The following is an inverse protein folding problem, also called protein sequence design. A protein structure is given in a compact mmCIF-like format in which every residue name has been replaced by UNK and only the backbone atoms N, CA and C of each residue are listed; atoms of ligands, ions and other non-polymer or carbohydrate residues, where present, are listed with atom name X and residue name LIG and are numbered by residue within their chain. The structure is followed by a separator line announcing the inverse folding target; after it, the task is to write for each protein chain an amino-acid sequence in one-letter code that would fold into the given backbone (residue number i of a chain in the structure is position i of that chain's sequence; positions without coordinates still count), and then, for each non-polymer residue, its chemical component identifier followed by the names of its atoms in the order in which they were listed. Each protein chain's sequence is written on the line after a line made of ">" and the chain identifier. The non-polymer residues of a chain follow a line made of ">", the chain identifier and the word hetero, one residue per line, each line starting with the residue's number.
data_IF_257877037558
#
_entry.id   IF_257877037558
#
_cell.length_a   1.000
_cell.length_b   1.000
_cell.length_c   1.000
_cell.angle_alpha   90.00
_cell.angle_beta   90.00
_cell.angle_gamma   90.00
#
_symmetry.space_group_name_H-M   'P 1'
#
loop_
_entity.id
_entity.type
_entity.pdbx_description
1 polymer ?
#
# COMPACT_ATOMS: atom_id res chain seq x y z
N UNK A 1 12.93 34.25 4.82
CA UNK A 1 11.93 33.73 3.73
C UNK A 1 11.16 34.71 3.95
N UNK A 2 10.48 35.33 3.16
CA UNK A 2 9.44 35.94 2.94
C UNK A 2 8.02 35.91 2.93
N UNK A 3 7.49 36.33 4.07
CA UNK A 3 5.74 36.41 3.98
C UNK A 3 4.82 36.50 3.16
N UNK A 4 5.41 37.40 2.51
CA UNK A 4 4.95 37.92 1.02
C UNK A 4 5.06 37.03 -0.26
N UNK A 5 6.13 36.21 0.05
CA UNK A 5 5.85 35.50 -1.55
C UNK A 5 5.00 34.01 -0.86
N UNK A 6 4.67 33.76 0.61
CA UNK A 6 3.26 32.74 0.30
C UNK A 6 2.21 33.53 0.59
N UNK A 7 1.88 34.16 0.79
CA UNK A 7 0.48 35.22 0.84
C UNK A 7 0.16 35.24 -0.94
N UNK A 8 1.60 35.25 -2.10
CA UNK A 8 1.38 35.31 -3.40
C UNK A 8 0.89 34.15 -4.23
N UNK A 9 1.70 32.85 -3.21
CA UNK A 9 1.32 31.30 -3.92
C UNK A 9 -0.36 30.87 -3.20
N UNK A 10 -0.65 31.64 -2.22
CA UNK A 10 -2.08 31.18 -1.72
C UNK A 10 -2.87 32.06 -2.46
N UNK A 11 -2.96 33.24 -3.27
CA UNK A 11 -3.57 34.22 -3.95
C UNK A 11 -4.10 33.11 -5.58
N UNK A 12 -2.68 32.84 -5.84
CA UNK A 12 -2.68 32.53 -7.29
C UNK A 12 -3.51 31.21 -7.73
N UNK A 13 -4.10 30.58 -6.06
CA UNK A 13 -5.03 29.70 -6.77
C UNK A 13 -6.56 29.99 -6.91
N UNK A 14 -6.75 31.14 -6.63
CA UNK A 14 -8.34 31.69 -6.47
C UNK A 14 -8.86 32.54 -7.64
N UNK A 15 -7.49 32.50 -8.72
CA UNK A 15 -7.92 32.85 -10.29
C UNK A 15 -8.96 32.00 -11.02
N UNK A 16 -10.04 32.59 -11.28
CA UNK A 16 -10.80 31.65 -11.92
C UNK A 16 -10.27 31.32 -13.21
N UNK A 17 -9.79 29.69 -13.42
CA UNK A 17 -9.34 29.35 -14.47
C UNK A 17 -9.50 29.54 -15.50
N UNK A 18 -9.11 30.19 -17.02
CA UNK A 18 -8.88 30.47 -18.04
C UNK A 18 -10.00 29.35 -18.58
N UNK A 19 -10.86 29.90 -19.24
CA UNK A 19 -12.07 29.38 -19.96
C UNK A 19 -10.70 28.12 -20.76
N UNK A 20 -11.35 26.67 -19.98
CA UNK A 20 -10.24 25.74 -20.83
C UNK A 20 -10.88 25.46 -22.21
N UNK A 21 -9.66 25.47 -23.69
CA UNK A 21 -9.68 25.57 -24.60
C UNK A 21 -10.43 24.25 -24.87
N UNK A 22 -11.24 24.09 -25.83
CA UNK A 22 -11.70 22.62 -26.06
C UNK A 22 -11.53 21.90 -27.12
N UNK A 23 -10.79 20.92 -26.00
CA UNK A 23 -10.12 19.14 -26.69
C UNK A 23 -11.03 18.68 -27.71
N UNK A 24 -10.38 18.33 -28.68
CA UNK A 24 -10.98 17.23 -29.90
C UNK A 24 -10.56 15.63 -29.84
N UNK A 25 -11.52 14.71 -30.00
CA UNK A 25 -11.11 13.62 -30.19
C UNK A 25 -11.15 12.96 -31.10
N UNK A 26 -10.03 12.00 -31.86
CA UNK A 26 -10.97 11.13 -33.07
C UNK A 26 -10.47 10.06 -32.86
N UNK A 27 -11.41 8.52 -32.48
CA UNK A 27 -10.90 7.29 -31.71
C UNK A 27 -11.59 6.42 -33.14
N UNK A 28 -11.40 5.07 -33.05
CA UNK A 28 -11.55 4.61 -34.27
C UNK A 28 -12.31 3.24 -33.42
N UNK A 29 -13.29 2.83 -33.67
CA UNK A 29 -14.35 1.83 -33.86
C UNK A 29 -13.48 0.69 -33.65
N UNK A 30 -13.55 -1.23 -32.97
CA UNK A 30 -13.25 -1.85 -33.73
C UNK A 30 -12.96 -2.67 -34.89
N UNK A 31 -14.79 -2.26 -35.83
CA UNK A 31 -14.68 -1.98 -36.98
C UNK A 31 -14.19 -0.86 -38.20
N UNK A 32 -12.71 -0.35 -37.19
CA UNK A 32 -12.11 0.47 -38.31
C UNK A 32 -12.86 1.92 -38.44
N UNK A 33 -13.99 2.56 -38.41
CA UNK A 33 -15.25 3.54 -38.05
C UNK A 33 -14.31 4.81 -37.66
N UNK A 34 -14.35 5.88 -38.08
CA UNK A 34 -13.29 6.86 -36.85
C UNK A 34 -14.69 8.04 -36.58
N UNK A 35 -14.61 7.97 -35.10
CA UNK A 35 -15.77 9.13 -34.20
C UNK A 35 -15.20 10.03 -34.17
N UNK A 36 -15.38 11.54 -34.25
CA UNK A 36 -14.55 12.72 -33.93
C UNK A 36 -16.22 13.31 -32.88
N UNK A 37 -15.42 14.18 -32.24
CA UNK A 37 -15.98 14.92 -31.38
C UNK A 37 -15.33 15.95 -30.18
N UNK A 38 -16.47 16.29 -29.58
CA UNK A 38 -15.66 17.24 -28.51
C UNK A 38 -15.58 16.71 -27.13
N UNK A 39 -14.47 16.50 -26.07
CA UNK A 39 -14.07 15.81 -24.89
C UNK A 39 -14.79 16.72 -23.67
N UNK A 40 -15.45 15.96 -22.95
CA UNK A 40 -16.23 16.26 -21.60
C UNK A 40 -15.13 16.14 -20.52
N UNK A 41 -15.58 16.76 -19.32
CA UNK A 41 -14.84 16.26 -18.17
C UNK A 41 -14.83 15.49 -17.69
N UNK A 42 -15.70 14.82 -18.05
CA UNK A 42 -16.24 13.14 -17.69
C UNK A 42 -15.61 12.33 -18.69
N UNK A 43 -15.50 10.64 -18.61
CA UNK A 43 -15.56 9.90 -19.54
C UNK A 43 -16.94 9.97 -20.29
N UNK A 44 -17.40 9.53 -21.75
CA UNK A 44 -17.86 9.15 -22.77
C UNK A 44 -17.85 7.69 -23.02
N UNK A 45 -19.07 7.28 -23.04
CA UNK A 45 -19.34 6.11 -23.28
C UNK A 45 -20.59 5.96 -24.18
N UNK A 46 -20.12 6.08 -26.17
CA UNK A 46 -20.42 6.40 -27.17
C UNK A 46 -20.62 4.97 -27.97
N UNK A 47 -21.84 4.92 -28.84
CA UNK A 47 -22.05 3.96 -29.74
C UNK A 47 -21.86 4.15 -30.79
N UNK A 48 -21.23 3.27 -31.78
CA UNK A 48 -20.67 4.12 -33.73
C UNK A 48 -22.02 4.20 -33.96
N UNK A 49 -21.96 5.36 -35.48
CA UNK A 49 -23.31 5.32 -35.81
C UNK A 49 -23.46 4.37 -36.70
N UNK A 50 -22.22 3.81 -37.06
CA UNK A 50 -22.51 2.95 -38.40
C UNK A 50 -22.81 1.37 -38.04
N UNK A 51 -22.01 0.95 -36.59
CA UNK A 51 -21.85 -0.44 -36.52
C UNK A 51 -22.80 -0.88 -34.51
N UNK A 52 -22.91 0.40 -34.50
CA UNK A 52 -23.71 0.34 -32.92
C UNK A 52 -22.70 -0.22 -31.85
N UNK A 53 -20.93 -0.61 -31.85
CA UNK A 53 -20.23 -0.99 -31.04
C UNK A 53 -19.61 0.14 -30.36
N UNK A 54 -19.61 -0.39 -28.84
CA UNK A 54 -19.23 0.72 -27.56
C UNK A 54 -17.99 1.03 -27.56
N UNK A 55 -17.47 2.96 -27.80
CA UNK A 55 -16.67 3.28 -27.41
C UNK A 55 -16.42 3.71 -26.92
N UNK A 56 -15.52 3.85 -25.58
CA UNK A 56 -14.96 4.42 -24.61
C UNK A 56 -13.67 5.65 -24.78
N UNK A 57 -14.30 7.14 -24.52
CA UNK A 57 -13.34 8.39 -24.96
C UNK A 57 -12.99 8.74 -23.73
N UNK A 58 -12.05 9.14 -23.31
CA UNK A 58 -11.10 9.47 -21.86
C UNK A 58 -11.62 10.17 -21.96
N UNK A 59 -11.92 11.54 -20.52
CA UNK A 59 -11.91 12.47 -20.29
C UNK A 59 -10.82 13.43 -20.78
N UNK A 60 -11.16 14.97 -20.27
CA UNK A 60 -10.14 16.00 -20.95
C UNK A 60 -8.84 16.19 -19.60
N UNK A 61 -7.92 15.96 -20.59
CA UNK A 61 -6.34 15.59 -19.58
C UNK A 61 -6.44 17.55 -19.32
N UNK A 62 -5.91 17.10 -17.95
CA UNK A 62 -5.53 18.18 -16.69
C UNK A 62 -4.20 18.86 -17.40
N UNK A 63 -3.50 18.25 -18.05
CA UNK A 63 -2.15 18.81 -18.37
C UNK A 63 -2.09 19.71 -20.11
N UNK A 64 -1.76 20.64 -19.78
CA UNK A 64 -1.69 22.03 -21.01
C UNK A 64 -0.95 21.01 -22.50
N UNK A 65 -1.92 21.48 -23.39
CA UNK A 65 -1.70 20.77 -24.25
C UNK A 65 -0.07 20.63 -24.83
N UNK A 66 0.45 19.92 -24.85
CA UNK A 66 1.83 20.25 -25.26
C UNK A 66 2.03 21.43 -26.55
N UNK A 67 2.43 21.84 -26.72
CA UNK A 67 2.82 22.99 -27.66
C UNK A 67 3.37 22.50 -29.17
N UNK A 68 2.23 21.94 -29.78
CA UNK A 68 2.76 21.16 -31.00
C UNK A 68 3.88 22.25 -31.91
N UNK A 69 4.95 22.04 -31.77
CA UNK A 69 6.07 22.31 -31.88
C UNK A 69 6.11 22.56 -33.55
N UNK A 70 5.52 23.87 -33.77
CA UNK A 70 5.18 24.03 -35.25
C UNK A 70 6.49 23.45 -36.23
N UNK A 71 5.82 22.14 -36.76
CA UNK A 71 6.90 21.55 -37.48
C UNK A 71 7.24 22.29 -38.41
N UNK A 72 8.16 22.73 -39.07
CA UNK A 72 8.53 23.74 -40.25
C UNK A 72 8.60 22.96 -40.91
N UNK A 73 7.54 23.40 -42.02
CA UNK A 73 6.83 22.31 -43.23
C UNK A 73 7.78 22.54 -43.95
N UNK A 74 9.04 23.17 -44.06
CA UNK A 74 10.52 23.71 -45.01
C UNK A 74 11.06 21.93 -45.39
N UNK A 75 11.55 21.24 -44.77
CA UNK A 75 12.78 20.34 -45.08
C UNK A 75 12.36 18.86 -45.62
N UNK A 76 11.11 18.47 -46.20
CA UNK A 76 10.86 17.14 -46.85
C UNK A 76 11.42 17.15 -48.32
N UNK A 77 11.98 18.16 -49.05
CA UNK A 77 12.47 17.97 -50.49
C UNK A 77 14.05 18.16 -50.49
N UNK A 78 14.42 17.50 -49.42
CA UNK A 78 16.29 17.32 -49.65
C UNK A 78 16.99 16.09 -48.90
N UNK A 79 15.96 14.88 -48.95
CA UNK A 79 16.31 13.76 -48.78
C UNK A 79 16.37 12.72 -50.28
N UNK A 80 16.35 12.95 -51.15
CA UNK A 80 16.66 12.28 -52.36
C UNK A 80 17.93 12.20 -52.87
N UNK A 81 19.07 11.62 -51.93
CA UNK A 81 20.19 11.41 -52.41
C UNK A 81 20.58 10.14 -51.75
N UNK A 82 20.32 9.18 -51.23
CA UNK A 82 20.75 8.06 -50.52
C UNK A 82 21.33 7.25 -51.53
N UNK A 83 22.64 6.81 -51.56
CA UNK A 83 23.52 5.82 -51.88
C UNK A 83 22.61 4.66 -52.88
N UNK A 84 22.19 4.39 -54.28
CA UNK A 84 21.79 2.77 -54.26
C UNK A 84 22.04 2.00 -54.48
N UNK A 85 23.04 1.45 -53.91
CA UNK A 85 24.15 0.01 -53.96
C UNK A 85 24.03 -0.86 -52.22
N UNK A 86 22.82 -0.21 -51.26
CA UNK A 86 22.36 -1.08 -50.16
C UNK A 86 21.49 -1.90 -51.01
N UNK A 87 21.93 -2.88 -51.83
CA UNK A 87 21.17 -4.49 -51.83
C UNK A 87 20.24 -5.09 -50.19
N UNK A 88 18.97 -4.68 -49.70
CA UNK A 88 18.89 -5.18 -48.73
C UNK A 88 17.95 -6.41 -49.50
N UNK A 89 18.55 -7.66 -49.36
CA UNK A 89 18.24 -8.78 -49.08
C UNK A 89 16.69 -8.97 -48.56
N UNK A 90 15.50 -9.18 -49.10
CA UNK A 90 13.90 -9.40 -48.82
C UNK A 90 14.30 -10.07 -48.05
N UNK A 91 14.25 -9.30 -46.21
CA UNK A 91 13.37 -10.22 -45.17
C UNK A 91 12.65 -11.13 -45.60
N UNK A 92 12.97 -12.33 -45.65
CA UNK A 92 12.37 -13.82 -45.81
C UNK A 92 11.02 -13.67 -44.73
N UNK A 93 9.99 -13.08 -44.82
CA UNK A 93 8.95 -13.32 -44.06
C UNK A 93 9.00 -15.22 -43.95
N UNK A 94 9.15 -15.98 -42.99
CA UNK A 94 9.58 -17.02 -41.96
C UNK A 94 7.54 -17.00 -42.63
N UNK A 95 7.23 -18.06 -42.95
CA UNK A 95 5.52 -18.07 -43.26
C UNK A 95 5.15 -18.50 -41.38
N UNK A 96 4.03 -17.78 -41.07
CA UNK A 96 2.97 -17.90 -39.76
C UNK A 96 3.44 -19.61 -39.41
N UNK A 97 3.57 -19.34 -38.31
CA UNK A 97 3.77 -20.85 -37.57
C UNK A 97 2.44 -21.54 -37.63
N UNK A 98 1.95 -22.13 -38.65
CA UNK A 98 1.01 -23.44 -38.65
C UNK A 98 0.63 -23.54 -36.79
N UNK A 99 -0.30 -22.90 -36.17
CA UNK A 99 -0.98 -23.35 -35.29
C UNK A 99 -1.80 -24.95 -35.82
N UNK A 100 -1.58 -25.82 -34.95
CA UNK A 100 -2.40 -27.03 -35.25
C UNK A 100 -3.54 -26.92 -35.15
N UNK A 101 -4.66 -26.38 -35.78
CA UNK A 101 -5.72 -26.24 -36.04
C UNK A 101 -6.70 -27.55 -34.85
N UNK A 102 -7.19 -27.06 -33.89
CA UNK A 102 -7.91 -28.32 -33.43
C UNK A 102 -8.85 -28.86 -34.19
N UNK A 103 -8.33 -30.21 -34.62
CA UNK A 103 -9.54 -30.69 -35.24
C UNK A 103 -11.11 -30.61 -34.74
N UNK A 104 -11.90 -29.93 -34.81
CA UNK A 104 -13.07 -29.25 -34.78
C UNK A 104 -13.77 -31.20 -34.85
N UNK A 105 -14.35 -31.76 -33.97
CA UNK A 105 -14.51 -33.06 -33.73
C UNK A 105 -16.12 -32.40 -33.52
N UNK A 106 -16.84 -32.45 -34.38
CA UNK A 106 -18.27 -32.14 -34.69
C UNK A 106 -18.93 -33.49 -33.41
N UNK A 107 -19.20 -32.49 -31.91
CA UNK A 107 -19.81 -32.78 -31.21
C UNK A 107 -21.53 -31.70 -31.06
N UNK A 108 -22.28 -33.19 -32.34
CA UNK A 108 -23.50 -32.38 -31.93
C UNK A 108 -24.17 -32.16 -30.92
N UNK A 109 -23.62 -31.64 -29.76
CA UNK A 109 -24.16 -31.38 -28.39
C UNK A 109 -25.01 -30.48 -28.50
N UNK A 110 -26.73 -30.77 -28.28
CA UNK A 110 -27.64 -29.95 -28.22
C UNK A 110 -27.22 -29.56 -26.51
N UNK A 111 -26.95 -28.22 -26.65
CA UNK A 111 -26.14 -27.61 -25.31
C UNK A 111 -28.36 -27.56 -24.88
N UNK A 112 -28.32 -28.52 -23.96
CA UNK A 112 -29.67 -28.78 -23.29
C UNK A 112 -29.65 -27.34 -21.80
N UNK A 113 -30.16 -26.52 -21.90
CA UNK A 113 -30.32 -25.26 -20.97
C UNK A 113 -31.12 -25.75 -20.25
N UNK A 114 -30.42 -26.61 -19.26
CA UNK A 114 -30.81 -26.97 -17.93
C UNK A 114 -30.53 -25.92 -17.17
N UNK A 115 -32.44 -25.45 -16.77
CA UNK A 115 -32.50 -24.40 -16.16
C UNK A 115 -32.10 -24.81 -14.10
N UNK A 116 -30.79 -24.26 -13.45
CA UNK A 116 -30.74 -25.30 -12.55
C UNK A 116 -31.67 -24.49 -11.76
N UNK A 117 -32.40 -26.04 -11.46
CA UNK A 117 -33.60 -25.73 -10.21
C UNK A 117 -32.99 -25.17 -9.08
N UNK A 118 -33.53 -24.34 -8.59
CA UNK A 118 -33.33 -23.98 -7.49
C UNK A 118 -33.35 -25.22 -6.18
N UNK A 119 -32.26 -25.38 -5.40
CA UNK A 119 -32.17 -26.70 -4.31
C UNK A 119 -33.04 -26.16 -3.53
N UNK A 120 -34.58 -26.47 -3.41
CA UNK A 120 -35.66 -26.18 -2.53
C UNK A 120 -34.42 -26.58 -1.20
N UNK A 121 -33.91 -24.85 -0.36
CA UNK A 121 -33.79 -25.12 0.94
C UNK A 121 -34.26 -25.50 2.22
N UNK A 122 -34.65 -26.96 2.22
CA UNK A 122 -35.32 -27.12 3.73
C UNK A 122 -34.28 -26.53 4.62
N UNK A 123 -34.90 -25.87 4.99
CA UNK A 123 -34.61 -25.14 6.55
C UNK A 123 -35.05 -26.02 7.67
N UNK A 124 -33.90 -26.99 7.58
CA UNK A 124 -33.40 -27.73 9.07
C UNK A 124 -32.75 -26.44 10.04
N UNK A 125 -33.40 -25.84 10.82
CA UNK A 125 -33.22 -25.34 11.55
C UNK A 125 -33.33 -25.68 12.24
N UNK A 126 -32.26 -26.54 13.10
CA UNK A 126 -31.88 -26.97 14.74
C UNK A 126 -30.01 -27.42 15.24
N UNK A 127 -29.80 -26.62 15.92
CA UNK A 127 -28.99 -26.99 16.85
C UNK A 127 -27.23 -27.42 16.52
N UNK A 128 -26.57 -25.81 15.98
CA UNK A 128 -25.28 -26.14 16.88
C UNK A 128 -24.51 -25.07 16.40
N UNK A 129 -24.92 -24.16 17.94
CA UNK A 129 -24.70 -22.76 17.71
C UNK A 129 -23.45 -22.88 18.61
N UNK A 130 -23.36 -23.96 19.69
CA UNK A 130 -22.97 -23.98 21.22
C UNK A 130 -21.48 -24.42 21.20
N UNK A 131 -20.39 -23.89 19.73
CA UNK A 131 -19.39 -24.76 20.14
C UNK A 131 -18.13 -23.66 20.29
N UNK A 132 -18.70 -22.23 19.68
CA UNK A 132 -17.77 -21.14 19.45
C UNK A 132 -17.78 -20.33 20.93
N UNK A 133 -18.42 -20.62 21.81
CA UNK A 133 -18.51 -19.69 23.23
C UNK A 133 -17.63 -19.94 24.38
N UNK A 134 -16.84 -20.90 24.03
CA UNK A 134 -15.75 -21.22 24.92
C UNK A 134 -14.21 -20.44 24.96
N UNK A 135 -14.05 -19.77 23.78
CA UNK A 135 -12.41 -19.10 24.20
C UNK A 135 -13.18 -18.01 24.45
N UNK A 136 -13.01 -17.92 25.60
CA UNK A 136 -12.38 -16.69 26.77
C UNK A 136 -12.42 -15.34 26.58
N UNK A 137 -13.84 -14.72 26.93
CA UNK A 137 -14.06 -13.46 27.32
C UNK A 137 -12.99 -12.95 28.49
N UNK A 138 -12.35 -13.45 29.18
CA UNK A 138 -11.17 -12.88 29.84
C UNK A 138 -9.74 -12.39 29.13
N UNK A 139 -9.44 -12.94 28.00
CA UNK A 139 -8.31 -12.74 27.24
C UNK A 139 -8.27 -11.64 26.62
N UNK A 140 -9.61 -11.35 26.26
CA UNK A 140 -9.83 -10.20 25.25
C UNK A 140 -10.08 -9.22 25.81
N UNK A 141 -10.50 -9.07 27.17
CA UNK A 141 -10.73 -8.14 28.28
C UNK A 141 -9.01 -7.35 28.34
N UNK A 142 -8.45 -8.06 28.36
CA UNK A 142 -6.67 -7.58 28.55
C UNK A 142 -5.84 -6.82 27.94
N UNK A 143 -6.25 -7.08 26.68
CA UNK A 143 -6.15 -6.18 25.68
C UNK A 143 -6.65 -4.47 25.03
N UNK A 144 -7.41 -4.26 25.50
CA UNK A 144 -8.39 -3.01 25.69
C UNK A 144 -8.02 -2.57 26.53
N UNK A 145 -7.44 -2.57 27.58
CA UNK A 145 -6.71 -1.33 28.43
C UNK A 145 -5.63 -1.05 29.22
N UNK A 146 -4.62 -1.72 28.13
CA UNK A 146 -3.07 -0.88 28.28
C UNK A 146 -2.55 0.05 27.56
N UNK A 147 -3.51 0.95 27.22
CA UNK A 147 -2.62 2.13 26.39
C UNK A 147 -3.51 3.62 26.71
N UNK A 148 -3.95 3.71 28.24
CA UNK A 148 -4.19 4.94 28.95
C UNK A 148 -4.17 5.06 30.33
N UNK A 149 -2.92 4.85 30.62
CA UNK A 149 -2.45 4.96 32.01
C UNK A 149 -1.64 6.25 31.69
N UNK A 150 -2.48 7.34 32.04
CA UNK A 150 -1.52 8.27 33.28
C UNK A 150 -0.47 9.19 32.58
N UNK A 151 -0.91 10.31 32.16
CA UNK A 151 -0.37 11.87 32.14
C UNK A 151 -0.28 12.07 33.00
N UNK A 152 0.86 12.27 34.35
CA UNK A 152 1.19 13.15 35.28
C UNK A 152 1.05 14.38 35.05
N UNK A 153 0.16 15.37 35.87
CA UNK A 153 0.24 16.91 35.62
C UNK A 153 1.42 17.42 36.81
N UNK A 154 2.17 18.32 35.37
CA UNK A 154 3.34 19.06 36.10
C UNK A 154 4.54 18.69 36.50
N UNK A 155 5.34 19.18 35.47
CA UNK A 155 6.44 20.09 36.04
C UNK A 155 7.01 21.21 34.95
N UNK A 156 6.52 22.30 35.10
CA UNK A 156 7.08 23.71 34.50
C UNK A 156 8.83 23.61 35.08
N UNK A 157 9.51 23.61 33.84
CA UNK A 157 10.76 23.23 33.61
C UNK A 157 11.14 24.77 33.16
N UNK A 158 11.66 25.61 34.32
CA UNK A 158 11.80 26.65 33.86
C UNK A 158 13.09 26.91 32.97
N UNK A 159 12.96 27.63 31.82
CA UNK A 159 13.95 28.31 30.82
C UNK A 159 14.72 28.63 31.74
N UNK A 160 16.57 28.17 32.30
CA UNK A 160 17.74 28.45 32.73
C UNK A 160 18.58 28.82 31.34
N UNK A 161 18.60 29.73 30.69
CA UNK A 161 19.48 29.63 29.89
C UNK A 161 20.67 30.13 30.79
N UNK A 162 21.20 29.73 30.94
CA UNK A 162 22.61 29.78 31.81
C UNK A 162 23.82 30.53 31.00
N UNK A 163 23.64 31.74 30.17
CA UNK A 163 24.30 32.36 29.10
C UNK A 163 25.47 32.57 30.45
N UNK A 164 26.78 32.08 30.17
CA UNK A 164 28.49 32.47 30.67
C UNK A 164 28.79 33.66 29.78
N UNK A 165 28.48 34.12 31.06
CA UNK A 165 29.32 35.42 30.92
C UNK A 165 30.79 35.34 31.39
N UNK A 166 31.20 35.68 30.02
CA UNK A 166 32.90 35.88 29.75
C UNK A 166 33.29 37.04 29.88
N UNK A 167 33.54 37.18 31.21
CA UNK A 167 34.22 38.44 31.26
C UNK A 167 35.90 38.31 30.03
N UNK A 168 35.79 39.64 29.27
CA UNK A 168 37.20 39.70 28.18
C UNK A 168 37.00 41.10 28.59
N UNK A 169 38.03 41.54 30.30
CA UNK A 169 38.61 42.79 29.74
C UNK A 169 39.36 43.44 28.27
N UNK A 170 39.08 44.65 27.35
CA UNK A 170 39.93 45.12 26.64
C UNK A 170 39.94 46.47 27.36
N UNK A 171 40.81 47.56 27.22
CA UNK A 171 41.15 48.59 27.51
C UNK A 171 41.11 49.53 26.18
N UNK A 172 40.31 50.45 26.45
CA UNK A 172 40.87 51.51 25.63
C UNK A 172 41.15 52.08 23.76
N UNK A 173 39.44 52.73 23.72
CA UNK A 173 40.31 54.00 22.38
C UNK A 173 39.05 54.36 22.31
N UNK A 174 39.57 55.66 22.63
CA UNK A 174 38.32 56.80 22.56
C UNK A 174 37.87 57.18 20.84
N UNK A 175 36.15 56.57 21.25
CA UNK A 175 35.32 56.70 19.97
C UNK A 175 34.59 58.10 19.85
N UNK A 176 34.97 58.84 18.59
CA UNK A 176 34.89 60.16 18.44
C UNK A 176 33.00 60.08 18.53
N UNK A 177 32.99 61.65 19.27
CA UNK A 177 31.05 61.68 19.52
C UNK A 177 30.52 61.54 17.84
N UNK A 178 30.19 60.46 17.74
CA UNK A 178 28.84 60.26 16.70
C UNK A 178 27.67 60.90 17.24
N UNK A 179 26.75 62.13 16.43
CA UNK A 179 25.72 62.45 17.30
C UNK A 179 24.73 61.35 16.30
N UNK A 180 23.60 61.05 17.47
CA UNK A 180 23.19 60.07 17.23
C UNK A 180 21.73 60.50 16.43
N UNK A 181 21.52 60.56 15.69
CA UNK A 181 20.50 61.43 14.66
C UNK A 181 19.09 60.72 15.89
N UNK A 182 18.00 61.65 16.19
CA UNK A 182 17.05 61.85 16.81
C UNK A 182 16.11 61.08 16.30
N UNK A 183 15.83 59.54 15.91
CA UNK A 183 14.96 59.22 15.09
C UNK A 183 14.10 59.83 16.55
N UNK A 184 12.77 60.75 15.15
CA UNK A 184 11.58 60.85 16.12
C UNK A 184 10.50 59.10 16.30
N UNK A 185 10.34 58.70 17.23
CA UNK A 185 10.09 57.62 17.60
C UNK A 185 8.59 58.30 17.29
N UNK A 186 7.90 57.70 15.84
CA UNK A 186 6.65 58.10 15.33
C UNK A 186 5.68 57.48 16.49
N UNK A 187 4.36 58.39 16.62
CA UNK A 187 3.61 58.11 18.22
C UNK A 187 3.31 56.66 17.75
N UNK A 188 3.38 55.47 18.47
CA UNK A 188 2.79 54.35 18.68
C UNK A 188 1.38 54.65 18.46
N UNK A 189 0.43 54.34 17.00
CA UNK A 189 -0.65 54.22 16.93
C UNK A 189 -1.51 53.39 17.75
N UNK A 190 -2.30 53.73 18.76
CA UNK A 190 -3.04 53.03 20.15
C UNK A 190 -3.77 51.93 19.27
N UNK A 191 -3.84 50.64 19.87
CA UNK A 191 -4.53 49.83 19.25
C UNK A 191 -5.85 49.66 18.93
N UNK A 192 -6.60 50.69 19.49
CA UNK A 192 -7.95 51.04 19.28
C UNK A 192 -8.06 51.55 18.13
N UNK A 193 -7.63 52.75 18.02
CA UNK A 193 -7.28 53.64 16.40
C UNK A 193 -7.46 52.14 15.54
N UNK A 194 -6.61 51.18 15.18
CA UNK A 194 -5.95 50.79 14.22
C UNK A 194 -7.69 49.75 14.19
N UNK A 195 -7.98 49.18 15.10
CA UNK A 195 -9.24 48.23 15.31
C UNK A 195 -10.30 48.61 14.80
N UNK A 196 -10.34 50.39 15.13
CA UNK A 196 -11.74 51.06 14.79
C UNK A 196 -11.62 51.16 13.24
N UNK A 197 -10.48 51.82 12.03
CA UNK A 197 -10.08 51.88 10.58
C UNK A 197 -10.61 50.64 10.50
N UNK A 198 -10.33 49.43 10.89
CA UNK A 198 -10.11 48.14 10.37
C UNK A 198 -11.63 47.33 10.93
N UNK A 199 -12.69 47.66 11.31
CA UNK A 199 -13.87 46.87 11.27
C UNK A 199 -14.36 46.27 10.60
N UNK A 200 -14.68 46.99 9.70
CA UNK A 200 -15.08 46.17 8.36
C UNK A 200 -14.41 45.01 7.93
N UNK A 201 -13.52 45.53 7.40
CA UNK A 201 -12.16 43.77 7.00
C UNK A 201 -12.17 42.87 7.75
N UNK A 202 -12.24 43.08 9.64
CA UNK A 202 -11.88 42.15 10.74
C UNK A 202 -13.23 41.39 10.40
N UNK A 203 -15.18 41.94 10.27
CA UNK A 203 -16.25 41.79 10.35
C UNK A 203 -15.84 40.61 9.28
N UNK A 204 -15.41 40.99 8.15
CA UNK A 204 -15.66 40.26 6.80
C UNK A 204 -14.74 38.77 7.13
N UNK A 205 -13.38 38.86 7.65
CA UNK A 205 -12.29 37.61 8.27
C UNK A 205 -12.98 37.33 8.87
N UNK A 206 -13.89 37.66 9.96
CA UNK A 206 -14.38 36.99 10.71
C UNK A 206 -15.56 35.77 10.47
N UNK A 207 -16.73 36.87 9.49
CA UNK A 207 -17.24 35.95 9.03
C UNK A 207 -16.89 34.84 7.90
N UNK A 208 -16.04 34.83 7.15
CA UNK A 208 -14.86 34.19 6.57
C UNK A 208 -14.79 33.17 7.38
N UNK A 209 -13.71 33.42 8.54
CA UNK A 209 -13.31 31.93 9.56
C UNK A 209 -14.77 31.30 9.77
N UNK A 210 -15.61 32.33 10.21
CA UNK A 210 -17.02 31.05 10.37
C UNK A 210 -17.27 30.09 9.73
N UNK A 211 -17.77 30.39 8.38
CA UNK A 211 -18.10 29.94 7.03
C UNK A 211 -17.40 29.09 6.95
N UNK A 212 -16.13 29.14 7.03
CA UNK A 212 -14.67 28.13 6.63
C UNK A 212 -14.78 27.28 7.73
N UNK A 213 -14.85 27.46 8.82
CA UNK A 213 -14.92 26.25 10.26
C UNK A 213 -16.45 25.62 9.91
N UNK A 214 -17.78 26.05 9.83
CA UNK A 214 -18.80 25.22 9.83
C UNK A 214 -18.77 24.10 8.16
N UNK A 215 -18.39 24.78 7.25
CA UNK A 215 -17.79 23.72 5.83
C UNK A 215 -16.81 23.19 6.35
N UNK A 216 -15.59 23.18 6.97
CA UNK A 216 -14.84 21.94 7.31
C UNK A 216 -15.69 21.46 8.41
N UNK A 217 -16.61 21.71 9.31
CA UNK A 217 -16.86 20.81 10.36
C UNK A 217 -17.84 19.90 9.61
N UNK A 218 -18.84 20.19 8.59
CA UNK A 218 -19.50 20.04 8.12
C UNK A 218 -19.64 18.65 7.20
N UNK A 219 -18.32 18.87 6.51
CA UNK A 219 -17.27 17.72 5.69
C UNK A 219 -17.01 17.00 6.18
N UNK A 220 -16.31 16.95 7.64
CA UNK A 220 -15.67 16.31 9.04
C UNK A 220 -16.77 15.02 9.47
N UNK A 221 -17.70 16.00 9.66
CA UNK A 221 -19.30 15.35 10.84
C UNK A 221 -19.51 14.30 9.26
N UNK A 222 -19.56 14.69 7.87
CA UNK A 222 -20.25 13.65 7.04
C UNK A 222 -19.30 12.60 6.94
N UNK A 223 -18.04 13.03 6.69
CA UNK A 223 -16.96 11.73 6.80
C UNK A 223 -17.03 10.94 7.73
N UNK A 224 -17.00 11.26 9.08
CA UNK A 224 -17.44 10.28 10.37
C UNK A 224 -18.51 9.16 10.39
N UNK A 225 -20.04 10.07 9.44
CA UNK A 225 -20.96 9.07 9.39
C UNK A 225 -20.62 8.01 8.36
N UNK A 226 -19.90 8.00 7.53
CA UNK A 226 -20.07 6.84 6.01
C UNK A 226 -18.74 5.84 7.35
N UNK A 227 -18.00 6.34 8.22
CA UNK A 227 -16.86 5.50 8.86
C UNK A 227 -17.49 4.01 8.75
N UNK A 228 -18.72 3.49 9.75
CA UNK A 228 -19.30 2.96 10.39
C UNK A 228 -19.79 1.98 9.13
N UNK A 229 -20.41 2.10 8.39
CA UNK A 229 -20.81 1.85 6.93
C UNK A 229 -19.21 1.38 5.94
N UNK A 230 -18.48 1.43 6.04
CA UNK A 230 -17.47 1.20 5.59
C UNK A 230 -16.82 -0.03 6.38
N UNK A 231 -16.52 0.51 7.42
CA UNK A 231 -16.38 -1.07 8.48
C UNK A 231 -17.13 -2.17 8.20
N UNK A 232 -18.40 -2.52 8.22
CA UNK A 232 -19.48 -3.39 8.18
C UNK A 232 -19.13 -4.13 6.65
N UNK A 233 -18.99 -2.95 5.19
CA UNK A 233 -18.74 -3.64 4.08
C UNK A 233 -17.42 -4.07 4.12
N UNK A 234 -16.40 -3.78 4.71
CA UNK A 234 -14.95 -4.40 4.92
C UNK A 234 -14.95 -5.41 5.50
N UNK A 235 -15.98 -5.93 6.51
CA UNK A 235 -15.99 -7.26 7.20
C UNK A 235 -17.07 -7.76 6.52
N UNK A 236 -17.89 -7.59 5.96
CA UNK A 236 -18.88 -8.76 4.95
C UNK A 236 -17.99 -9.28 3.97
N UNK A 237 -17.86 -8.29 3.37
CA UNK A 237 -17.83 -7.96 1.66
C UNK A 237 -15.82 -8.69 1.75
N UNK A 238 -14.98 -7.74 2.43
CA UNK A 238 -14.05 -8.13 2.50
C UNK A 238 -13.46 -8.85 3.09
N UNK A 239 -13.92 -9.70 4.03
CA UNK A 239 -13.48 -11.07 4.34
C UNK A 239 -14.22 -12.16 3.77
N UNK A 240 -15.45 -12.16 3.09
CA UNK A 240 -15.99 -13.27 1.91
C UNK A 240 -14.62 -12.93 0.85
N UNK A 241 -14.24 -11.78 0.55
CA UNK A 241 -13.47 -11.91 -0.73
C UNK A 241 -11.94 -12.51 -0.59
N UNK A 242 -11.56 -12.40 0.80
CA UNK A 242 -10.07 -13.34 1.30
C UNK A 242 -10.53 -14.53 1.72
N UNK A 243 -11.76 -15.70 2.00
CA UNK A 243 -12.22 -16.73 2.03
C UNK A 243 -12.20 -16.68 0.71
N UNK A 244 -12.58 -16.43 -0.48
CA UNK A 244 -12.60 -16.82 -1.54
C UNK A 244 -11.32 -16.47 -2.48
N UNK A 245 -10.46 -16.25 -2.43
CA UNK A 245 -9.27 -15.68 -2.47
C UNK A 245 -9.10 -14.68 -2.99
N UNK A 246 -9.68 -13.75 -3.49
CA UNK A 246 -9.61 -12.56 -4.25
C UNK A 246 -9.15 -11.90 -3.67
N UNK A 247 -7.50 -11.73 -3.11
CA UNK A 247 -6.82 -10.96 -2.36
C UNK A 247 -6.52 -9.47 -2.97
N UNK A 248 -6.43 -9.51 -4.21
CA UNK A 248 -6.67 -8.13 -4.41
C UNK A 248 -8.00 -7.06 -3.73
N UNK A 249 -8.92 -7.44 -3.82
CA UNK A 249 -10.48 -7.34 -3.62
C UNK A 249 -10.18 -7.00 -2.20
N UNK A 250 -9.83 -7.73 -1.23
CA UNK A 250 -9.86 -8.12 0.14
C UNK A 250 -8.49 -7.13 0.71
N UNK A 251 -7.85 -7.25 0.13
CA UNK A 251 -6.97 -5.81 0.46
C UNK A 251 -6.92 -4.65 -0.04
N UNK A 252 -7.54 -3.95 -0.99
CA UNK A 252 -8.06 -3.06 -1.16
C UNK A 252 -9.32 -2.57 -0.03
N UNK A 253 -10.86 -3.29 -0.01
CA UNK A 253 -11.65 -3.27 1.02
C UNK A 253 -11.58 -3.26 2.55
N UNK A 254 -10.80 -4.48 3.02
CA UNK A 254 -10.00 -4.47 3.98
C UNK A 254 -9.04 -3.44 4.49
N UNK A 255 -8.24 -2.65 3.66
CA UNK A 255 -7.35 -1.83 4.01
C UNK A 255 -7.86 -0.29 4.49
N UNK A 256 -9.32 -0.32 3.83
CA UNK A 256 -10.20 0.88 3.78
C UNK A 256 -11.16 0.80 5.20
N UNK A 257 -11.20 -0.53 5.46
CA UNK A 257 -12.14 -0.84 6.69
C UNK A 257 -11.47 -0.59 7.89
N UNK A 258 -9.86 -1.08 7.84
CA UNK A 258 -8.83 -0.66 8.81
C UNK A 258 -8.81 0.70 9.13
N UNK A 259 -8.36 1.55 8.26
CA UNK A 259 -8.76 3.07 8.08
C UNK A 259 -9.60 3.65 9.04
N UNK A 260 -11.20 3.27 8.28
CA UNK A 260 -11.89 3.81 8.64
C UNK A 260 -12.19 3.09 10.68
N UNK A 261 -11.98 2.18 10.82
CA UNK A 261 -11.75 1.01 12.83
C UNK A 261 -10.61 2.18 13.33
N UNK A 262 -9.45 2.38 12.49
CA UNK A 262 -8.29 3.62 13.38
C UNK A 262 -9.05 4.58 13.42
N UNK A 263 -10.07 5.40 12.18
CA UNK A 263 -10.25 6.74 12.32
C UNK A 263 -11.60 6.97 13.32
N UNK A 264 -12.40 5.81 13.57
CA UNK A 264 -13.24 5.55 15.28
C UNK A 264 -12.69 5.29 16.17
N UNK A 265 -11.43 4.90 16.41
CA UNK A 265 -10.29 4.70 17.70
C UNK A 265 -11.01 3.54 18.07
N UNK A 266 -11.18 2.30 17.52
CA UNK A 266 -11.37 1.02 17.49
C UNK A 266 -12.45 0.65 18.42
N UNK A 267 -13.47 1.54 18.67
CA UNK A 267 -14.87 0.90 19.28
C UNK A 267 -15.76 0.72 18.47
N UNK A 268 -15.96 0.40 16.86
CA UNK A 268 -16.84 -0.52 16.64
C UNK A 268 -16.76 -2.12 16.65
N UNK A 269 -17.90 -2.68 16.33
CA UNK A 269 -18.08 -4.40 16.31
C UNK A 269 -16.92 -5.24 14.85
N UNK A 270 -16.18 -5.75 15.30
CA UNK A 270 -15.97 -6.61 14.26
C UNK A 270 -14.14 -5.56 13.93
N UNK A 271 -14.34 -4.87 14.71
CA UNK A 271 -12.60 -3.64 14.42
C UNK A 271 -11.72 -4.61 14.52
N UNK A 272 -11.31 -5.99 15.45
CA UNK A 272 -10.03 -6.76 15.42
C UNK A 272 -10.07 -7.60 14.24
N UNK A 273 -11.13 -8.28 13.89
CA UNK A 273 -11.42 -9.34 12.55
C UNK A 273 -11.14 -8.34 11.18
N UNK A 274 -11.76 -7.08 11.21
CA UNK A 274 -11.06 -5.98 10.11
C UNK A 274 -9.61 -5.68 9.75
N UNK A 275 -9.31 -5.63 11.26
CA UNK A 275 -7.56 -5.18 11.16
C UNK A 275 -6.56 -6.53 10.59
N UNK A 276 -7.06 -7.56 11.65
CA UNK A 276 -6.33 -8.66 10.88
C UNK A 276 -6.36 -9.16 9.93
N UNK A 277 -7.71 -9.39 9.10
CA UNK A 277 -7.95 -9.37 7.66
C UNK A 277 -7.27 -8.83 6.62
N UNK A 278 -7.22 -7.62 7.27
CA UNK A 278 -6.27 -6.58 6.32
C UNK A 278 -4.74 -7.00 6.07
N UNK A 279 -4.62 -7.31 7.29
CA UNK A 279 -2.96 -7.65 7.47
C UNK A 279 -3.13 -8.80 6.69
N UNK A 280 -3.45 -9.88 6.79
CA UNK A 280 -3.63 -11.38 6.31
C UNK A 280 -3.78 -10.97 4.90
N UNK A 281 -4.43 -10.33 4.22
CA UNK A 281 -4.38 -9.84 2.87
C UNK A 281 -3.42 -8.94 2.54
N UNK A 282 -3.21 -8.34 2.95
CA UNK A 282 -1.78 -7.57 2.91
C UNK A 282 -0.36 -8.64 2.39
N UNK A 283 -0.29 -9.67 3.20
CA UNK A 283 0.63 -10.46 3.26
C UNK A 283 0.11 -11.34 1.76
N UNK A 284 -1.02 -11.99 1.23
CA UNK A 284 -1.55 -12.59 0.09
C UNK A 284 -1.13 -12.09 -1.10
N UNK A 285 -1.42 -10.55 -1.02
CA UNK A 285 -1.20 -9.77 -2.30
C UNK A 285 0.34 -9.25 -1.97
N UNK A 286 0.89 -9.71 -1.48
CA UNK A 286 2.63 -9.30 -1.75
C UNK A 286 3.43 -10.74 -1.82
N UNK A 287 2.55 -11.69 -1.79
CA UNK A 287 3.38 -12.70 -2.03
C UNK A 287 4.59 -13.17 -2.83
N UNK A 288 5.97 -13.80 -2.15
CA UNK A 288 6.62 -13.73 -3.57
C UNK A 288 6.49 -15.17 -3.93
N UNK A 289 6.56 -14.57 -5.15
CA UNK A 289 6.58 -15.83 -6.71
C UNK A 289 7.14 -17.02 -6.58
N UNK A 290 8.51 -17.18 -6.03
CA UNK A 290 9.34 -18.16 -6.15
C UNK A 290 9.47 -18.36 -4.46
N UNK A 291 9.84 -19.86 -3.96
CA UNK A 291 9.79 -20.47 -2.93
C UNK A 291 11.48 -20.03 -2.55
N UNK A 292 11.28 -20.18 -1.20
CA UNK A 292 13.04 -19.76 0.06
C UNK A 292 13.84 -20.58 -0.79
N UNK A 293 13.99 -21.29 -0.56
CA UNK A 293 14.50 -22.55 -1.47
C UNK A 293 15.51 -22.17 -2.82
N UNK A 294 14.50 -21.54 -3.50
CA UNK A 294 14.71 -20.96 -5.07
C UNK A 294 15.79 -19.44 -5.04
N UNK A 295 14.84 -18.85 -3.81
CA UNK A 295 15.71 -17.02 -3.37
C UNK A 295 17.52 -17.60 -2.87
N UNK A 296 16.96 -18.42 -2.06
CA UNK A 296 18.44 -18.90 -1.94
C UNK A 296 19.44 -19.27 -2.20
N UNK A 297 18.69 -20.56 -3.46
CA UNK A 297 19.85 -20.75 -4.31
C UNK A 297 20.12 -19.62 -5.42
N UNK A 298 20.03 -18.71 -5.56
CA UNK A 298 19.86 -17.43 -6.75
C UNK A 298 20.54 -16.50 -5.71
N UNK A 299 20.87 -16.33 -4.36
CA UNK A 299 21.57 -15.64 -3.59
C UNK A 299 23.26 -16.36 -3.64
N UNK A 300 23.01 -18.05 -3.72
CA UNK A 300 24.41 -18.17 -3.54
C UNK A 300 24.99 -18.07 -4.67
N UNK A 301 24.36 -18.02 -5.80
CA UNK A 301 24.59 -18.23 -7.11
C UNK A 301 25.69 -16.62 -7.63
N UNK A 302 25.40 -15.86 -7.29
CA UNK A 302 26.14 -14.65 -7.46
C UNK A 302 25.80 -13.26 -6.39
N UNK A 303 26.59 -13.95 -5.49
CA UNK A 303 26.82 -12.99 -4.25
C UNK A 303 26.99 -11.32 -4.33
N UNK A 304 27.90 -10.92 -5.40
CA UNK A 304 28.07 -9.80 -6.03
C UNK A 304 27.08 -8.92 -6.09
N UNK A 305 26.08 -9.55 -7.01
CA UNK A 305 24.39 -8.73 -8.04
C UNK A 305 23.57 -9.00 -6.87
N UNK A 306 23.58 -10.00 -6.09
CA UNK A 306 22.26 -10.64 -4.92
C UNK A 306 21.79 -9.23 -4.06
N UNK A 307 22.65 -8.39 -3.35
CA UNK A 307 21.93 -7.01 -2.70
C UNK A 307 20.80 -6.34 -3.40
N UNK A 308 21.65 -6.03 -4.55
CA UNK A 308 20.76 -5.17 -5.99
C UNK A 308 19.43 -5.62 -6.14
N UNK A 309 19.46 -6.67 -6.45
CA UNK A 309 18.25 -7.80 -7.00
C UNK A 309 17.22 -8.46 -5.67
N UNK A 310 17.79 -8.52 -4.42
CA UNK A 310 17.22 -8.46 -3.56
C UNK A 310 16.04 -7.49 -3.28
N UNK A 311 17.16 -6.27 -3.37
CA UNK A 311 16.50 -5.04 -3.05
C UNK A 311 15.47 -4.44 -4.16
N UNK A 312 15.52 -5.32 -5.37
CA UNK A 312 14.51 -5.05 -6.36
C UNK A 312 13.30 -5.57 -6.62
N UNK A 313 13.52 -7.16 -6.29
CA UNK A 313 12.51 -8.24 -6.33
C UNK A 313 11.66 -8.69 -5.20
N UNK A 314 12.84 -8.72 -4.36
CA UNK A 314 12.51 -9.69 -3.20
C UNK A 314 11.54 -9.03 -1.44
N UNK A 315 12.83 -7.50 -1.19
CA UNK A 315 12.13 -6.96 -0.40
C UNK A 315 11.34 -6.36 -0.56
N UNK A 316 10.38 -6.58 1.61
CA UNK A 316 9.49 -6.26 1.32
C UNK A 316 7.98 -6.72 0.40
N UNK A 317 8.80 -7.99 -0.13
CA UNK A 317 7.56 -9.04 -0.10
C UNK A 317 7.21 -10.17 0.79
N UNK A 318 6.40 -10.69 1.02
CA UNK A 318 6.02 -11.82 2.03
C UNK A 318 5.90 -12.99 1.51
N UNK A 319 6.21 -13.66 2.35
CA UNK A 319 6.58 -15.43 2.38
C UNK A 319 5.45 -15.89 3.66
N UNK A 320 5.30 -16.92 3.48
CA UNK A 320 4.25 -17.84 4.12
C UNK A 320 4.92 -18.95 5.01
N UNK A 321 5.16 -19.28 6.53
CA UNK A 321 5.97 -20.46 6.99
C UNK A 321 4.28 -21.15 7.74
N UNK A 322 4.79 -22.53 7.30
CA UNK A 322 3.94 -23.58 7.98
C UNK A 322 5.24 -23.93 9.42
N UNK A 323 5.40 -24.03 9.98
CA UNK A 323 6.60 -24.42 10.85
C UNK A 323 6.11 -24.92 12.16
N UNK A 324 7.02 -25.82 12.84
CA UNK A 324 7.09 -26.15 14.20
C UNK A 324 8.14 -25.60 15.26
N UNK A 325 7.49 -24.71 16.43
CA UNK A 325 9.16 -24.20 16.97
C UNK A 325 9.59 -25.15 17.77
N UNK A 326 11.34 -24.89 17.58
CA UNK A 326 12.04 -25.73 18.08
C UNK A 326 13.07 -25.37 19.31
N UNK A 327 12.75 -24.56 19.51
CA UNK A 327 13.58 -23.65 20.31
C UNK A 327 12.90 -22.10 20.71
N UNK A 328 12.98 -21.67 21.94
CA UNK A 328 12.29 -20.53 22.44
C UNK A 328 13.61 -19.80 23.48
N UNK A 329 13.38 -18.41 23.18
CA UNK A 329 14.47 -17.60 24.61
C UNK A 329 13.39 -18.15 25.51
N UNK A 330 15.26 -17.68 26.60
CA UNK A 330 14.99 -18.46 28.29
C UNK A 330 14.55 -17.51 28.56
N UNK A 331 13.79 -17.68 29.93
CA UNK A 331 13.02 -16.80 30.94
C UNK A 331 14.38 -15.50 31.01
N UNK A 332 15.10 -15.31 30.88
CA UNK A 332 16.23 -14.04 30.95
C UNK A 332 16.32 -13.46 29.65
N UNK A 333 15.30 -13.78 28.31
CA UNK A 333 15.72 -13.23 27.44
C UNK A 333 16.69 -13.60 26.38
N UNK A 334 17.46 -14.24 26.91
CA UNK A 334 18.95 -15.54 26.35
C UNK A 334 18.29 -15.99 25.36
N UNK A 335 18.87 -15.88 23.91
CA UNK A 335 18.03 -16.71 23.08
C UNK A 335 17.30 -16.54 21.83
N UNK A 336 17.38 -17.04 20.91
CA UNK A 336 16.33 -16.81 19.71
C UNK A 336 15.84 -17.73 19.48
N UNK A 337 14.37 -17.49 18.96
CA UNK A 337 13.31 -18.91 18.52
C UNK A 337 13.99 -19.29 17.28
N UNK A 338 14.13 -20.50 17.24
CA UNK A 338 14.35 -21.49 16.42
C UNK A 338 13.39 -22.46 16.05
N UNK A 339 12.89 -22.24 14.37
CA UNK A 339 11.74 -22.99 13.76
C UNK A 339 12.58 -24.68 13.40
N UNK A 340 11.89 -25.54 13.00
CA UNK A 340 11.90 -26.42 12.32
C UNK A 340 11.62 -26.09 10.63
N UNK A 341 12.35 -25.48 10.31
CA UNK A 341 12.62 -24.94 9.04
C UNK A 341 14.02 -25.01 8.26
N UNK A 342 14.49 -26.21 7.51
CA UNK A 342 15.65 -25.81 7.05
C UNK A 342 15.97 -25.48 5.64
N UNK A 343 16.02 -24.31 4.94
CA UNK A 343 15.94 -24.37 3.65
C UNK A 343 17.23 -24.94 2.97
N UNK A 344 16.43 -25.96 2.03
CA UNK A 344 17.96 -26.79 1.50
C UNK A 344 17.85 -26.60 -0.27
N UNK A 345 18.30 -25.89 -0.61
CA UNK A 345 18.02 -25.38 -1.92
C UNK A 345 17.99 -26.74 -2.49
N UNK A 346 17.39 -26.73 -3.57
CA UNK A 346 17.18 -27.74 -5.04
C UNK A 346 18.08 -27.34 -5.84
N UNK A 347 19.48 -28.46 -6.00
CA UNK A 347 20.36 -28.51 -6.90
C UNK A 347 21.25 -29.93 -5.93
N UNK A 348 20.71 -30.84 -6.24
CA UNK A 348 21.92 -31.94 -6.42
C UNK A 348 23.08 -31.95 -7.07
N UNK A 349 23.96 -30.79 -6.91
CA UNK A 349 25.72 -30.87 -7.32
C UNK A 349 26.43 -31.85 -6.07
N UNK A 350 25.71 -33.44 -6.84
CA UNK A 350 27.13 -34.34 -6.02
C UNK A 350 28.51 -33.90 -6.04
N UNK A 351 29.12 -32.92 -4.59
CA UNK A 351 30.03 -32.43 -4.54
C UNK A 351 30.02 -31.35 -3.69
N UNK A 352 29.54 -30.47 -3.89
CA UNK A 352 28.70 -29.29 -2.63
C UNK A 352 29.05 -29.24 -1.09
N UNK A 353 29.90 -28.86 -0.63
CA UNK A 353 30.09 -28.99 0.94
C UNK A 353 28.59 -29.16 1.40
N UNK A 354 28.52 -29.92 2.77
CA UNK A 354 27.29 -30.31 2.60
C UNK A 354 26.79 -29.08 3.90
N UNK A 355 27.27 -28.15 4.10
CA UNK A 355 26.95 -27.15 5.30
C UNK A 355 26.78 -25.99 4.53
N UNK A 356 27.22 -25.53 3.90
CA UNK A 356 26.99 -23.87 3.14
C UNK A 356 25.79 -23.29 2.53
N UNK A 357 24.30 -24.12 2.28
CA UNK A 357 23.09 -24.44 2.13
C UNK A 357 22.08 -24.58 2.66
N UNK A 358 22.65 -24.07 4.25
CA UNK A 358 21.39 -24.31 5.05
C UNK A 358 20.98 -22.97 5.10
N UNK A 359 19.88 -22.04 5.03
CA UNK A 359 19.01 -21.09 5.63
C UNK A 359 18.78 -21.22 6.66
N UNK A 360 18.71 -20.20 7.72
CA UNK A 360 17.93 -20.16 9.05
C UNK A 360 17.06 -18.73 8.73
N UNK A 361 15.81 -18.89 9.63
CA UNK A 361 15.02 -17.91 9.52
C UNK A 361 15.60 -16.87 11.17
N UNK A 362 15.52 -15.61 10.94
CA UNK A 362 15.87 -15.13 12.15
C UNK A 362 14.72 -14.00 12.44
N UNK A 363 14.40 -14.47 13.91
CA UNK A 363 13.12 -13.99 14.09
C UNK A 363 13.37 -13.13 15.54
N UNK A 364 14.96 -12.87 15.61
CA UNK A 364 15.33 -11.38 16.75
C UNK A 364 14.29 -10.01 16.29
N UNK A 365 14.11 -10.15 17.31
CA UNK A 365 12.90 -8.37 17.17
C UNK A 365 11.57 -8.42 16.78
N UNK A 366 11.33 -10.14 16.30
CA UNK A 366 9.80 -10.23 15.88
C UNK A 366 8.83 -10.23 16.55
N UNK A 367 8.36 -8.86 16.32
CA UNK A 367 7.08 -8.79 17.15
C UNK A 367 6.19 -9.47 17.28
N UNK A 368 5.27 -9.91 16.37
CA UNK A 368 4.62 -11.49 16.13
C UNK A 368 4.51 -12.44 17.28
N UNK A 369 6.29 -12.67 17.60
CA UNK A 369 6.67 -13.83 18.60
C UNK A 369 6.92 -12.97 20.52
N UNK A 370 7.33 -12.08 20.14
CA UNK A 370 7.26 -11.43 21.00
C UNK A 370 6.06 -11.32 22.17
N UNK A 371 5.09 -11.06 21.26
CA UNK A 371 3.82 -10.30 21.86
C UNK A 371 2.74 -12.13 22.16
N UNK A 372 2.77 -13.02 21.06
CA UNK A 372 2.13 -14.10 21.70
C UNK A 372 3.13 -15.04 22.41
N UNK A 373 4.56 -14.87 22.25
CA UNK A 373 5.30 -16.28 23.03
C UNK A 373 4.69 -17.37 22.84
N UNK A 374 4.83 -17.84 21.70
CA UNK A 374 4.36 -19.40 21.39
C UNK A 374 5.65 -20.27 22.28
N UNK A 375 4.85 -21.27 22.57
CA UNK A 375 5.58 -22.55 23.40
C UNK A 375 6.28 -23.46 22.22
N UNK A 376 7.65 -24.07 23.12
CA UNK A 376 8.34 -25.37 21.78
C UNK A 376 7.17 -26.39 22.03
N UNK A 377 7.51 -26.73 20.36
CA UNK A 377 6.61 -27.97 19.45
C UNK A 377 5.11 -27.12 19.65
N UNK A 378 5.10 -25.87 19.46
CA UNK A 378 3.71 -25.13 18.94
C UNK A 378 4.03 -25.51 17.48
N UNK A 379 2.88 -25.53 16.58
CA UNK A 379 2.86 -25.44 15.46
C UNK A 379 2.34 -24.10 14.82
N UNK A 380 2.93 -23.59 14.04
CA UNK A 380 2.53 -21.98 13.65
C UNK A 380 2.76 -21.64 12.10
N UNK A 381 1.14 -20.99 12.14
CA UNK A 381 1.18 -20.78 10.79
C UNK A 381 1.45 -19.34 10.61
N UNK A 382 2.55 -18.40 9.80
CA UNK A 382 2.05 -17.13 9.75
C UNK A 382 2.52 -16.59 8.44
N UNK A 383 1.90 -15.27 8.37
CA UNK A 383 3.03 -14.49 7.39
C UNK A 383 3.83 -13.16 7.72
N UNK A 384 4.96 -13.29 6.67
CA UNK A 384 5.43 -11.94 7.03
C UNK A 384 6.83 -11.79 5.75
N UNK A 385 6.98 -10.17 5.71
CA UNK A 385 7.54 -9.68 4.70
C UNK A 385 9.32 -9.71 5.18
N UNK A 386 9.82 -10.06 3.79
CA UNK A 386 11.56 -9.98 3.77
C UNK A 386 11.67 -9.09 3.85
N UNK A 387 12.61 -8.89 4.93
CA UNK A 387 13.78 -7.76 4.97
C UNK A 387 14.92 -7.63 4.11
N UNK A 388 15.78 -8.96 5.10
CA UNK A 388 16.97 -8.82 4.14
C UNK A 388 17.36 -10.43 4.07
N UNK A 389 18.47 -11.41 3.06
CA UNK A 389 18.99 -11.81 3.10
C UNK A 389 20.47 -12.10 3.28
N UNK A 390 20.89 -12.69 4.17
CA UNK A 390 22.50 -12.64 4.32
C UNK A 390 23.50 -13.80 4.77
N UNK A 391 24.66 -14.05 3.99
CA UNK A 391 25.38 -14.84 4.22
C UNK A 391 26.30 -14.61 5.72
N UNK A 392 26.04 -15.64 6.82
CA UNK A 392 26.93 -15.72 7.74
C UNK A 392 27.89 -16.50 7.68
N UNK A 393 28.75 -16.39 7.44
CA UNK A 393 30.27 -17.06 7.52
C UNK A 393 30.13 -18.66 8.20
N UNK A 394 29.43 -18.87 9.73
CA UNK A 394 29.73 -19.59 10.81
C UNK A 394 28.20 -20.52 10.89
N UNK A 395 27.22 -19.71 10.06
CA UNK A 395 26.09 -20.24 10.18
C UNK A 395 25.04 -19.92 8.79
N UNK A 396 25.56 -20.04 8.45
CA UNK A 396 24.69 -20.20 6.88
C UNK A 396 23.91 -19.19 6.58
N UNK A 397 23.07 -19.50 5.36
CA UNK A 397 22.36 -18.15 5.12
C UNK A 397 20.80 -17.73 6.26
N UNK A 398 21.13 -16.41 6.42
CA UNK A 398 20.14 -15.69 7.53
C UNK A 398 18.79 -14.70 6.52
N UNK A 399 17.75 -15.48 6.90
CA UNK A 399 16.69 -14.91 6.26
C UNK A 399 15.72 -13.53 7.48
N UNK A 400 16.37 -12.54 7.24
CA UNK A 400 15.52 -11.69 8.44
C UNK A 400 14.34 -11.33 7.63
N UNK A 401 13.45 -10.81 8.63
CA UNK A 401 12.23 -10.75 8.36
C UNK A 401 11.59 -9.39 8.94
N UNK A 402 10.56 -8.54 8.07
CA UNK A 402 10.16 -6.89 9.03
C UNK A 402 10.08 -7.00 10.09
N UNK A 403 9.99 -6.59 10.97
CA UNK A 403 9.86 -6.87 12.53
C UNK A 403 8.15 -6.78 13.00
N UNK A 404 7.43 -5.86 12.36
CA UNK A 404 6.48 -5.35 12.34
C UNK A 404 4.91 -6.15 11.22
N UNK A 405 5.88 -6.98 10.52
CA UNK A 405 5.05 -7.63 9.79
C UNK A 405 4.06 -8.93 9.52
N UNK A 406 4.64 -9.52 10.77
CA UNK A 406 4.13 -10.42 10.89
C UNK A 406 2.66 -10.75 11.23
N UNK A 407 1.83 -11.98 10.98
CA UNK A 407 0.51 -11.87 11.04
C UNK A 407 0.60 -13.11 11.15
N UNK A 408 -0.17 -13.95 12.01
CA UNK A 408 -1.40 -15.53 12.01
C UNK A 408 -1.97 -15.60 10.91
N UNK A 409 -2.26 -16.73 10.40
CA UNK A 409 -3.39 -17.10 9.04
C UNK A 409 -4.17 -17.64 9.78
N UNK A 410 -4.92 -16.61 9.92
CA UNK A 410 -6.27 -17.95 10.55
C UNK A 410 -7.52 -17.88 10.10
N UNK A 411 -7.44 -17.27 8.09
CA UNK A 411 -8.26 -18.18 7.07
C UNK A 411 -8.26 -19.00 6.44
N UNK A 412 -8.72 -20.54 6.33
CA UNK A 412 -8.46 -21.87 6.38
C UNK A 412 -8.75 -21.87 4.78
N UNK A 413 -9.20 -20.87 4.27
CA UNK A 413 -10.09 -20.82 2.87
C UNK A 413 -8.94 -19.88 1.45
N UNK A 414 -8.46 -18.63 2.60
CA UNK A 414 -7.66 -18.44 1.70
C UNK A 414 -6.24 -18.83 1.56
N UNK A 415 -5.65 -19.92 2.36
CA UNK A 415 -4.38 -21.31 2.37
C UNK A 415 -4.91 -22.05 1.36
N UNK A 416 -5.81 -22.56 1.27
CA UNK A 416 -7.06 -23.70 0.52
C UNK A 416 -6.38 -22.80 -1.31
N UNK A 417 -6.98 -21.02 -1.66
CA UNK A 417 -6.87 -20.35 -2.61
C UNK A 417 -5.48 -20.75 -3.39
N UNK A 418 -4.50 -20.45 -2.43
CA UNK A 418 -3.10 -20.29 -2.82
C UNK A 418 -2.49 -21.89 -2.68
N UNK A 419 -3.50 -23.12 -2.73
CA UNK A 419 -2.80 -24.36 -3.11
C UNK A 419 -2.44 -25.15 -1.80
N UNK A 420 -3.07 -24.60 -0.62
CA UNK A 420 -2.15 -25.71 0.43
C UNK A 420 -3.52 -26.76 0.91
N UNK A 421 -3.05 -27.49 0.79
CA UNK A 421 -4.08 -28.42 1.58
C UNK A 421 -4.31 -28.16 3.50
N UNK A 422 -5.87 -28.71 3.59
CA UNK A 422 -5.97 -28.19 4.84
C UNK A 422 -5.46 -29.54 5.74
N UNK A 423 -5.40 -28.54 7.27
CA UNK A 423 -4.68 -29.40 8.61
C UNK A 423 -5.26 -30.95 8.34
N UNK A 424 -6.73 -31.07 7.95
CA UNK A 424 -7.78 -31.94 7.90
C UNK A 424 -7.24 -33.22 6.91
N UNK A 425 -6.90 -32.46 5.57
CA UNK A 425 -6.71 -33.86 4.82
C UNK A 425 -5.16 -34.31 4.96
N UNK A 426 -4.26 -33.50 4.99
CA UNK A 426 -3.33 -34.10 5.78
C UNK A 426 -2.96 -34.67 7.22
N UNK A 427 -3.66 -34.61 8.07
CA UNK A 427 -3.77 -35.83 9.03
C UNK A 427 -4.96 -37.45 8.54
N UNK A 428 -5.27 -37.09 7.59
CA UNK A 428 -5.79 -38.14 6.63
C UNK A 428 -4.44 -39.61 6.76
N UNK A 429 -4.39 -40.30 7.96
CA UNK A 429 -4.21 -41.53 8.45
C UNK A 429 -4.93 -41.73 8.24
N UNK A 430 -5.24 -42.69 7.23
CA UNK A 430 -6.05 -43.17 6.39
C UNK A 430 -5.40 -44.76 7.16
N UNK A 431 -6.29 -44.51 8.51
CA UNK A 431 -6.08 -45.97 9.04
C UNK A 431 -6.96 -47.25 8.76
N UNK A 432 -5.73 -48.40 8.14
CA UNK A 432 -6.65 -49.25 7.31
C UNK A 432 -7.70 -50.23 8.36
#
# INVERSE_FOLDING_TARGET
>A
MNLLERTRRLLQGLTPASPAKVQYYSVACPEGHRLRGERTEGYQALRCPTCGEGIFVLPRSPLPEPVVAETARGSQSARAAVDPEREDEPVRLSDPIQTPQPESADVDGEIEWVDPALPEVQADSSKNSDFFESLSVEEQKAQGQAVNKGRPPGAKTRSGVSKDRQASDSPGAPRPDRESPRIAVAPRESLADWTRRRRNPLIFLAVAMIVTATVGFRVWRSKFRDLPRVVEIARVQGLEALDAGDFDTAHQLLSDGKRAVEALGGAVEGAAEVRHGAEEAAIFTTLVAEPLEQILAEASADEEKWSARFSTFYKGRSLFLDCTIRAVPDATGSGSYDLDYRIIPNGEGEGSRPGLRVGRIDLTGFRLFELTQPKLGDHVQFGARLASVTHDINKGWLVGLEPESGVFLTHPRALEAIGRPTPEEASGEALP
#
